data_IF_531728940905
#
_entry.id   IF_531728940905
#
_cell.length_a   1.000
_cell.length_b   1.000
_cell.length_c   1.000
_cell.angle_alpha   90.00
_cell.angle_beta   90.00
_cell.angle_gamma   90.00
#
_symmetry.space_group_name_H-M   'P 1'
#
loop_
_entity.id
_entity.type
_entity.pdbx_description
1 polymer ?
#
# COMPACT_ATOMS: atom_id res chain seq x y z
N UNK A 1 -19.84 22.86 -14.97
CA UNK A 1 -17.97 23.02 -14.87
C UNK A 1 -18.34 21.51 -13.59
N UNK A 2 -18.29 20.74 -13.24
CA UNK A 2 -18.16 20.23 -12.44
C UNK A 2 -16.84 19.95 -11.45
N UNK A 3 -16.29 20.95 -10.68
CA UNK A 3 -15.51 21.04 -10.17
C UNK A 3 -15.08 19.71 -9.24
N UNK A 4 -13.89 18.63 -9.65
CA UNK A 4 -14.01 17.28 -9.38
C UNK A 4 -13.19 17.83 -7.88
N UNK A 5 -13.53 17.36 -6.93
CA UNK A 5 -13.32 17.59 -6.18
C UNK A 5 -12.16 17.07 -4.77
N UNK A 6 -11.93 15.63 -6.16
CA UNK A 6 -11.22 14.38 -5.65
C UNK A 6 -9.91 14.40 -6.31
N UNK A 7 -8.99 13.78 -5.21
CA UNK A 7 -7.74 13.38 -6.67
C UNK A 7 -8.52 11.75 -7.51
N UNK A 8 -7.47 11.94 -8.60
CA UNK A 8 -7.99 10.73 -9.54
C UNK A 8 -6.85 9.84 -9.19
N UNK A 9 -5.57 9.98 -8.39
CA UNK A 9 -4.67 8.60 -7.82
C UNK A 9 -4.98 8.50 -6.56
N UNK A 10 -5.42 8.90 -5.68
CA UNK A 10 -5.92 8.51 -4.23
C UNK A 10 -7.20 8.25 -3.96
N UNK A 11 -8.14 9.22 -4.59
CA UNK A 11 -9.43 9.42 -4.58
C UNK A 11 -9.43 10.60 -3.07
N UNK A 12 -8.73 11.24 -2.30
CA UNK A 12 -8.81 12.54 -1.46
C UNK A 12 -9.42 13.20 -1.90
N UNK A 13 -10.03 14.19 -0.85
CA UNK A 13 -10.26 15.27 -1.38
C UNK A 13 -9.41 16.32 -1.60
N UNK A 14 -9.10 16.94 -2.97
CA UNK A 14 -8.95 18.51 -3.28
C UNK A 14 -8.93 19.51 -2.26
N UNK A 15 -7.37 20.16 -2.09
CA UNK A 15 -7.34 21.47 -1.56
C UNK A 15 -7.20 22.34 -2.12
N UNK A 16 -8.06 23.70 -2.28
CA UNK A 16 -7.87 24.93 -3.60
C UNK A 16 -6.71 25.67 -2.87
N UNK A 17 -5.83 25.92 -3.50
CA UNK A 17 -4.44 26.42 -3.45
C UNK A 17 -4.42 27.72 -3.98
N UNK A 18 -4.15 29.09 -3.46
CA UNK A 18 -3.98 30.30 -4.15
C UNK A 18 -2.53 30.10 -4.49
N UNK A 19 -2.66 30.49 -5.86
CA UNK A 19 -1.47 30.71 -6.93
C UNK A 19 -0.72 31.96 -6.40
N UNK A 20 0.44 32.55 -6.88
CA UNK A 20 0.84 33.70 -6.89
C UNK A 20 0.55 35.03 -7.98
N UNK A 21 -0.36 34.05 -8.66
CA UNK A 21 -1.18 35.13 -10.17
C UNK A 21 -2.53 35.53 -9.53
N UNK A 22 -3.12 34.65 -8.49
CA UNK A 22 -4.13 35.04 -7.66
C UNK A 22 -5.23 33.65 -8.60
N UNK A 23 -5.24 33.12 -8.95
CA UNK A 23 -5.97 31.89 -9.45
C UNK A 23 -5.56 30.90 -8.06
N UNK A 24 -7.18 30.05 -7.95
CA UNK A 24 -7.10 28.78 -7.66
C UNK A 24 -7.09 27.86 -8.23
N UNK A 25 -5.79 27.06 -7.58
CA UNK A 25 -6.01 25.73 -8.71
C UNK A 25 -5.99 24.54 -7.56
N UNK A 26 -6.12 23.60 -7.43
CA UNK A 26 -6.78 22.12 -6.87
C UNK A 26 -5.16 21.09 -6.60
N UNK A 27 -5.06 21.41 -5.54
CA UNK A 27 -3.82 20.16 -5.05
C UNK A 27 -3.67 18.92 -4.15
N UNK A 28 -3.49 17.75 -4.07
CA UNK A 28 -3.71 16.47 -3.49
C UNK A 28 -2.25 16.60 -2.15
N UNK A 29 -2.69 17.49 -1.27
CA UNK A 29 -2.07 17.20 0.19
C UNK A 29 -1.59 15.96 0.00
N UNK A 30 -2.01 14.93 0.03
CA UNK A 30 -1.45 13.53 0.41
C UNK A 30 -0.62 12.76 -0.96
N UNK A 31 -0.85 13.02 -2.07
CA UNK A 31 -0.12 12.56 -3.22
C UNK A 31 1.28 13.44 -3.13
N UNK A 32 0.83 14.90 -2.82
CA UNK A 32 2.07 15.62 -2.29
C UNK A 32 2.81 15.53 -1.24
N UNK A 33 2.79 15.12 -0.59
CA UNK A 33 2.86 14.93 1.43
C UNK A 33 3.52 13.22 1.12
N UNK A 34 3.03 12.29 0.90
CA UNK A 34 3.63 11.32 0.45
C UNK A 34 4.63 10.93 -0.91
N UNK A 35 5.52 10.80 -0.18
CA UNK A 35 7.14 10.71 -1.32
C UNK A 35 6.50 9.29 -2.18
N UNK A 36 6.39 9.62 -4.01
CA UNK A 36 6.25 8.25 -4.45
C UNK A 36 7.07 7.17 -4.31
N UNK A 37 8.12 7.68 -4.23
CA UNK A 37 9.45 6.68 -3.75
C UNK A 37 8.77 5.68 -2.28
N UNK A 38 8.33 6.37 -1.04
CA UNK A 38 7.81 5.53 -0.14
C UNK A 38 6.70 5.02 -0.34
N UNK A 39 5.95 5.23 -1.45
CA UNK A 39 4.80 4.17 -1.69
C UNK A 39 5.25 2.97 -2.34
N UNK A 40 6.45 3.12 -3.51
CA UNK A 40 6.64 1.96 -4.23
C UNK A 40 7.52 1.29 -2.97
N UNK A 41 8.04 1.71 -2.16
CA UNK A 41 8.82 0.89 -1.33
C UNK A 41 7.52 0.25 -0.18
N UNK A 42 6.59 0.69 0.35
CA UNK A 42 5.33 0.57 0.77
C UNK A 42 4.90 -0.90 -0.12
N UNK A 43 4.92 -0.84 -1.28
CA UNK A 43 4.19 -2.02 -2.21
C UNK A 43 5.05 -3.34 -2.15
N UNK A 44 6.72 -3.15 -1.65
CA UNK A 44 7.62 -4.42 -1.64
C UNK A 44 7.54 -4.80 0.34
N UNK A 45 6.90 -4.04 0.94
CA UNK A 45 6.86 -4.49 2.91
C UNK A 45 6.18 -4.91 2.46
N UNK A 46 4.95 -5.05 2.02
CA UNK A 46 3.37 -5.94 2.66
C UNK A 46 3.99 -7.48 1.55
N UNK A 47 4.93 -7.57 0.97
CA UNK A 47 5.11 -8.72 0.42
C UNK A 47 5.53 -9.96 1.49
N UNK A 48 4.57 -10.61 1.66
CA UNK A 48 4.63 -11.63 2.53
C UNK A 48 6.28 -13.24 2.17
N UNK A 49 6.94 -12.86 1.78
CA UNK A 49 8.03 -13.30 1.92
C UNK A 49 8.58 -13.52 2.84
N UNK A 50 8.37 -13.76 3.87
CA UNK A 50 8.77 -13.95 5.11
C UNK A 50 8.39 -14.90 6.25
N UNK A 51 7.59 -15.99 5.62
CA UNK A 51 7.79 -17.15 6.92
C UNK A 51 8.69 -18.38 5.38
N UNK A 52 9.48 -18.78 6.01
CA UNK A 52 9.82 -20.38 4.97
C UNK A 52 8.60 -20.97 5.85
N UNK A 53 8.06 -21.39 4.85
CA UNK A 53 7.08 -22.85 5.30
C UNK A 53 7.88 -23.82 5.28
N UNK A 54 8.45 -24.37 6.46
CA UNK A 54 9.06 -25.13 7.18
C UNK A 54 8.48 -26.91 6.19
N UNK A 55 8.66 -27.52 5.14
CA UNK A 55 8.66 -28.54 4.77
C UNK A 55 8.27 -29.53 5.05
N UNK A 56 7.64 -29.91 6.01
CA UNK A 56 7.14 -31.34 5.88
C UNK A 56 8.61 -32.03 6.55
N UNK A 57 8.56 -32.28 7.66
CA UNK A 57 9.22 -33.17 8.27
C UNK A 57 8.97 -33.60 9.83
N UNK A 58 7.81 -33.93 10.23
CA UNK A 58 7.34 -34.66 10.91
C UNK A 58 7.20 -36.54 10.82
N UNK A 59 8.82 -37.29 11.68
CA UNK A 59 8.81 -38.63 11.95
C UNK A 59 7.91 -39.23 11.53
N UNK A 60 7.20 -40.51 11.07
CA UNK A 60 6.45 -41.33 11.04
C UNK A 60 6.17 -41.89 12.57
N UNK A 61 5.21 -41.77 13.29
CA UNK A 61 4.89 -42.29 14.32
C UNK A 61 5.07 -43.89 13.78
N UNK A 62 6.40 -44.82 14.43
CA UNK A 62 6.05 -46.05 14.12
C UNK A 62 4.98 -46.96 15.06
N UNK A 63 3.97 -47.44 14.01
CA UNK A 63 2.95 -47.88 14.53
C UNK A 63 3.73 -49.58 14.77
N UNK A 64 4.51 -50.78 15.53
CA UNK A 64 4.25 -51.68 16.33
C UNK A 64 3.63 -52.19 15.80
N UNK A 65 3.70 -53.62 14.80
CA UNK A 65 2.55 -54.10 15.08
C UNK A 65 2.32 -55.04 15.99
N UNK A 66 0.95 -55.69 16.36
CA UNK A 66 0.64 -56.78 17.42
C UNK A 66 1.11 -58.26 17.63
N UNK A 67 2.26 -58.38 18.30
CA UNK A 67 1.82 -59.90 18.66
C UNK A 67 2.51 -60.08 19.88
#
# INVERSE_FOLDING_TARGET
MTDITCCAGCGHSLVPMLTRKGSTEFSCLWCEGIDARAMDMAKWADSPTGKPQRSSAAHPPSRLPPN
#
